data_IF_689340813833
#
_entry.id   IF_689340813833
#
_cell.length_a   1.000
_cell.length_b   1.000
_cell.length_c   1.000
_cell.angle_alpha   90.00
_cell.angle_beta   90.00
_cell.angle_gamma   90.00
#
_symmetry.space_group_name_H-M   'P 1'
#
loop_
_entity.id
_entity.type
_entity.pdbx_description
1 polymer ?
#
# COMPACT_ATOMS: atom_id res chain seq x y z
N UNK A 1 18.08 10.37 -1.26
CA UNK A 1 19.10 8.74 -2.10
C UNK A 1 19.34 7.96 -1.15
N UNK A 2 18.14 6.89 -1.81
CA UNK A 2 18.03 5.42 -0.89
C UNK A 2 19.57 4.95 -0.92
N UNK A 3 20.11 4.77 -0.02
CA UNK A 3 21.52 3.43 -0.41
C UNK A 3 20.74 1.99 0.35
N UNK A 4 20.55 0.94 -0.58
CA UNK A 4 20.56 -0.49 -0.05
C UNK A 4 21.46 -1.28 -0.44
N UNK A 5 21.97 -1.26 1.06
CA UNK A 5 23.10 -2.37 1.62
C UNK A 5 22.31 -3.68 2.04
N UNK A 6 22.49 -4.93 1.46
CA UNK A 6 22.27 -5.93 1.13
C UNK A 6 23.78 -7.11 1.80
N UNK A 7 23.49 -7.45 2.93
CA UNK A 7 24.80 -8.21 3.50
C UNK A 7 23.95 -9.65 3.35
N UNK A 8 24.64 -11.08 2.91
CA UNK A 8 24.01 -11.98 2.27
C UNK A 8 23.69 -13.08 3.85
N UNK A 9 23.88 -12.15 5.26
CA UNK A 9 23.71 -12.60 6.42
C UNK A 9 22.79 -11.90 7.30
N UNK A 10 22.31 -10.95 7.06
CA UNK A 10 21.22 -10.16 8.19
C UNK A 10 20.14 -9.46 7.02
N UNK A 11 18.65 -9.43 8.13
CA UNK A 11 17.76 -8.79 7.52
C UNK A 11 18.47 -6.88 6.76
N UNK A 12 18.46 -6.37 5.19
CA UNK A 12 18.91 -5.42 5.25
C UNK A 12 18.74 -4.28 6.06
N UNK A 13 19.51 -3.30 5.83
CA UNK A 13 19.00 -1.92 6.77
C UNK A 13 19.04 -0.84 5.55
N UNK A 14 18.62 0.10 5.74
CA UNK A 14 17.74 1.50 4.99
C UNK A 14 18.75 2.07 5.49
N UNK A 15 19.30 3.04 5.04
CA UNK A 15 19.40 4.84 5.08
C UNK A 15 20.10 5.78 4.23
N UNK A 16 18.77 6.77 4.29
CA UNK A 16 18.43 7.67 3.76
C UNK A 16 19.72 8.84 4.30
N UNK A 17 20.40 9.30 3.26
CA UNK A 17 21.12 10.32 3.41
C UNK A 17 20.31 11.47 2.57
N UNK A 18 20.43 12.59 3.35
CA UNK A 18 20.50 13.97 2.58
C UNK A 18 22.14 14.30 1.71
N UNK A 19 21.95 14.93 0.73
CA UNK A 19 22.65 14.99 -0.01
C UNK A 19 23.33 16.51 0.76
N UNK A 20 24.01 16.72 1.79
CA UNK A 20 25.04 17.81 1.20
C UNK A 20 25.97 17.80 1.44
N UNK A 21 26.76 18.98 0.46
CA UNK A 21 28.08 19.07 -0.26
C UNK A 21 29.57 18.87 0.67
N UNK A 22 30.12 18.20 -0.18
CA UNK A 22 32.04 17.79 0.00
C UNK A 22 32.40 18.68 1.46
N UNK A 23 33.59 18.04 2.28
CA UNK A 23 34.59 18.20 1.85
C UNK A 23 35.61 16.81 2.64
N UNK A 24 37.06 16.94 2.04
CA UNK A 24 37.95 16.26 1.90
C UNK A 24 38.86 15.94 3.97
N UNK A 25 38.91 14.96 4.26
CA UNK A 25 40.64 14.48 4.44
C UNK A 25 41.26 13.29 4.56
N UNK A 26 41.73 12.69 4.40
CA UNK A 26 43.12 11.76 4.86
C UNK A 26 42.67 10.65 6.02
N UNK A 27 43.18 9.37 5.72
CA UNK A 27 43.95 8.17 6.15
C UNK A 27 43.78 7.71 7.11
N UNK A 28 43.27 6.25 7.11
CA UNK A 28 44.46 4.92 7.38
C UNK A 28 44.27 3.97 6.54
N UNK A 29 44.96 2.91 6.54
CA UNK A 29 44.90 1.48 5.75
C UNK A 29 44.37 0.60 7.00
N UNK A 30 43.12 -0.13 6.77
CA UNK A 30 43.19 -1.49 7.50
C UNK A 30 42.43 -2.23 6.90
N UNK A 31 43.09 -3.46 6.56
CA UNK A 31 42.86 -4.43 5.72
C UNK A 31 41.76 -5.62 6.64
N UNK A 32 40.53 -5.21 6.07
CA UNK A 32 40.04 -6.18 6.19
C UNK A 32 39.22 -6.66 5.09
N UNK A 33 38.65 -8.34 4.94
CA UNK A 33 38.18 -8.84 3.73
C UNK A 33 36.97 -8.09 3.76
N UNK A 34 36.34 -7.51 2.44
CA UNK A 34 35.51 -6.75 1.84
C UNK A 34 34.75 -7.79 1.49
N UNK A 35 33.54 -8.57 2.34
CA UNK A 35 32.27 -8.73 1.89
C UNK A 35 31.90 -7.57 0.89
N UNK A 36 31.90 -7.55 -0.60
CA UNK A 36 31.69 -6.55 -1.01
C UNK A 36 29.71 -6.09 -1.17
N UNK A 37 29.18 -5.65 0.15
CA UNK A 37 28.04 -5.29 -0.25
C UNK A 37 27.98 -4.51 -1.34
N UNK A 38 26.89 -5.32 -2.78
CA UNK A 38 26.90 -3.95 -3.35
C UNK A 38 25.74 -3.04 -2.87
N UNK A 39 26.35 -1.96 -2.45
CA UNK A 39 25.11 -0.82 -2.40
C UNK A 39 24.59 -0.16 -3.77
N UNK A 40 23.18 -0.79 -3.95
CA UNK A 40 22.31 0.32 -4.87
C UNK A 40 21.51 1.44 -4.32
N UNK A 41 22.34 2.62 -4.68
CA UNK A 41 21.76 3.79 -5.05
C UNK A 41 20.35 3.98 -5.32
N UNK A 42 19.33 4.60 -4.94
CA UNK A 42 17.93 4.58 -5.73
C UNK A 42 17.05 5.39 -5.06
N UNK A 43 17.24 7.23 -6.06
CA UNK A 43 16.00 8.06 -5.84
C UNK A 43 14.62 7.76 -5.82
N UNK A 44 13.84 8.36 -5.53
CA UNK A 44 12.69 8.47 -5.77
C UNK A 44 11.89 8.91 -6.87
N UNK A 45 11.79 8.08 -7.77
CA UNK A 45 11.28 8.36 -8.77
C UNK A 45 12.56 7.77 -10.27
N UNK A 46 13.38 7.31 -9.72
CA UNK A 46 14.05 6.48 -10.82
C UNK A 46 13.82 5.29 -11.36
N UNK A 47 13.78 4.93 -12.74
CA UNK A 47 13.40 3.91 -13.52
C UNK A 47 14.66 2.95 -13.58
N UNK A 48 14.82 1.78 -13.29
CA UNK A 48 15.86 0.91 -14.13
C UNK A 48 14.78 0.13 -15.02
N UNK A 49 15.94 0.26 -16.03
CA UNK A 49 15.13 -0.48 -17.33
C UNK A 49 15.53 -1.68 -17.81
N UNK A 50 15.41 -2.60 -18.26
CA UNK A 50 15.85 -3.92 -18.85
C UNK A 50 15.25 -4.61 -17.33
N UNK A 51 14.00 -4.85 -16.76
CA UNK A 51 14.07 -5.46 -15.72
C UNK A 51 12.88 -6.31 -16.18
N UNK A 52 12.90 -7.75 -16.29
CA UNK A 52 11.62 -8.59 -16.91
C UNK A 52 11.02 -8.59 -15.37
N UNK A 53 9.99 -9.69 -15.38
CA UNK A 53 9.13 -9.81 -14.16
C UNK A 53 9.62 -10.85 -12.94
N UNK A 54 10.49 -12.01 -13.55
CA UNK A 54 11.38 -12.38 -12.37
C UNK A 54 12.42 -12.23 -11.50
N UNK A 55 13.18 -11.10 -12.53
CA UNK A 55 13.95 -10.65 -12.23
C UNK A 55 13.43 -8.85 -10.71
N UNK A 56 12.24 -8.92 -11.14
CA UNK A 56 11.91 -7.38 -10.32
C UNK A 56 10.83 -8.44 -9.01
N UNK A 57 10.43 -9.22 -9.05
CA UNK A 57 9.94 -10.14 -8.30
C UNK A 57 11.40 -10.37 -7.06
N UNK A 58 12.14 -10.99 -7.68
CA UNK A 58 13.69 -11.51 -7.15
C UNK A 58 14.10 -10.36 -6.02
N UNK A 59 14.00 -8.95 -6.62
CA UNK A 59 14.43 -7.75 -5.96
C UNK A 59 13.50 -7.67 -5.04
N UNK A 60 12.44 -7.50 -4.95
CA UNK A 60 11.27 -7.56 -4.14
C UNK A 60 11.36 -8.25 -2.90
N UNK A 61 11.75 -9.38 -3.21
CA UNK A 61 11.82 -10.28 -1.97
C UNK A 61 13.37 -9.97 -1.79
N UNK A 62 14.17 -9.73 -2.16
CA UNK A 62 15.03 -9.75 -1.45
C UNK A 62 15.70 -8.58 -0.41
N UNK A 63 15.09 -7.16 -1.32
CA UNK A 63 15.49 -6.14 -1.13
C UNK A 63 13.89 -5.65 0.22
N UNK A 64 12.76 -6.87 0.37
CA UNK A 64 12.09 -6.73 1.24
C UNK A 64 11.15 -5.27 1.41
N UNK A 65 10.83 -5.09 -0.09
CA UNK A 65 10.34 -3.47 -0.33
C UNK A 65 8.84 -3.49 -0.61
N UNK A 66 8.22 -5.01 -0.25
CA UNK A 66 7.03 -5.48 -1.02
C UNK A 66 6.03 -3.83 -0.77
N UNK A 67 4.76 -3.57 -1.60
CA UNK A 67 3.91 -2.81 -1.68
C UNK A 67 4.71 -0.91 -1.59
N UNK A 68 5.80 -0.91 -2.33
CA UNK A 68 6.86 0.14 -2.73
C UNK A 68 7.09 0.35 -3.89
N UNK A 69 6.88 -0.80 -4.69
CA UNK A 69 7.85 -0.48 -6.27
C UNK A 69 6.62 -0.81 -6.95
N UNK A 70 6.98 -0.61 -8.00
CA UNK A 70 5.98 -1.28 -9.50
C UNK A 70 7.28 -1.28 -10.75
N UNK A 71 5.89 -2.33 -11.60
CA UNK A 71 6.89 -2.96 -12.73
C UNK A 71 5.92 -2.34 -13.87
N UNK A 72 6.63 -1.30 -14.80
CA UNK A 72 5.89 -1.03 -15.97
C UNK A 72 6.50 -1.62 -17.69
N UNK A 73 6.07 -2.12 -18.18
CA UNK A 73 6.65 -2.47 -19.17
C UNK A 73 8.24 -2.51 -19.33
N UNK A 74 8.98 -3.80 -18.36
CA UNK A 74 10.04 -3.58 -18.18
C UNK A 74 11.02 -2.75 -17.68
N UNK A 75 10.12 -2.01 -16.89
CA UNK A 75 10.81 -0.79 -15.89
C UNK A 75 10.80 -1.13 -14.26
N UNK A 76 11.12 -0.67 -13.49
CA UNK A 76 10.89 -0.65 -11.93
C UNK A 76 10.75 0.80 -11.85
N UNK A 77 9.62 1.02 -11.20
CA UNK A 77 9.01 2.63 -10.59
C UNK A 77 9.16 2.31 -9.12
N UNK A 78 10.23 3.21 -8.13
CA UNK A 78 10.12 3.55 -6.92
C UNK A 78 9.33 4.40 -6.26
N UNK A 79 7.83 4.70 -6.12
CA UNK A 79 6.84 5.47 -5.95
C UNK A 79 6.77 5.76 -4.30
N UNK A 80 6.95 4.70 -3.66
CA UNK A 80 6.38 5.17 -1.90
C UNK A 80 8.22 4.32 -1.18
N UNK A 81 8.36 4.88 -0.06
CA UNK A 81 9.69 4.81 0.48
C UNK A 81 8.60 3.89 1.85
N UNK A 82 10.04 2.54 2.43
CA UNK A 82 8.74 1.94 3.37
C UNK A 82 9.43 2.71 4.52
N UNK A 83 8.50 3.43 4.87
CA UNK A 83 8.48 4.49 6.32
C UNK A 83 7.54 3.72 6.86
N UNK A 84 7.77 3.94 8.63
CA UNK A 84 6.90 3.89 9.47
C UNK A 84 5.31 4.51 9.78
N UNK A 85 5.17 5.96 8.96
CA UNK A 85 4.10 5.80 8.93
C UNK A 85 2.86 5.70 7.65
N UNK A 86 3.70 4.87 6.93
CA UNK A 86 3.31 3.88 5.48
C UNK A 86 2.38 2.79 6.46
N UNK A 87 3.18 2.24 6.46
CA UNK A 87 2.94 0.88 7.35
C UNK A 87 2.17 0.99 8.33
N UNK A 88 2.22 1.54 9.21
CA UNK A 88 1.47 2.07 10.36
C UNK A 88 -0.07 2.86 10.18
N UNK A 89 -0.10 3.13 8.74
CA UNK A 89 -1.21 3.63 8.45
C UNK A 89 -2.16 2.07 7.46
N UNK A 90 -1.58 1.93 6.95
CA UNK A 90 -2.29 0.57 6.34
C UNK A 90 -2.67 -0.74 7.36
N UNK A 91 -1.81 -1.12 8.31
CA UNK A 91 -1.63 -1.89 9.35
C UNK A 91 -2.90 -1.34 10.22
N UNK A 92 -2.92 -0.24 10.53
CA UNK A 92 -4.37 0.36 11.47
C UNK A 92 -5.40 -0.22 10.51
N UNK A 93 -5.73 0.50 9.26
CA UNK A 93 -6.89 0.41 8.30
C UNK A 93 -7.09 -1.49 8.56
N UNK A 94 -6.35 -2.11 8.76
CA UNK A 94 -6.57 -4.00 7.84
C UNK A 94 -6.91 -4.07 9.55
N UNK A 95 -6.56 -3.95 9.97
CA UNK A 95 -6.57 -4.39 12.17
C UNK A 95 -8.53 -3.81 11.96
N UNK A 96 -8.72 -2.72 11.98
CA UNK A 96 -10.10 -2.25 11.98
C UNK A 96 -10.82 -3.22 11.45
N UNK A 97 -10.72 -3.23 9.75
CA UNK A 97 -11.26 -4.23 9.12
C UNK A 97 -11.55 -5.65 9.65
N UNK A 98 -10.31 -6.34 10.16
CA UNK A 98 -10.41 -7.23 10.57
C UNK A 98 -11.24 -7.60 12.14
N UNK A 99 -10.85 -6.87 13.10
CA UNK A 99 -11.83 -6.81 13.82
C UNK A 99 -13.49 -6.77 13.93
N UNK A 100 -13.89 -6.42 12.57
CA UNK A 100 -15.11 -6.29 12.52
C UNK A 100 -15.55 -7.52 12.10
N UNK A 101 -14.99 -8.66 11.16
CA UNK A 101 -14.87 -9.55 10.77
C UNK A 101 -14.47 -11.27 11.82
N UNK A 102 -15.07 -11.13 12.86
CA UNK A 102 -14.83 -11.85 13.60
C UNK A 102 -14.72 -13.89 13.69
N UNK A 103 -15.39 -13.86 11.89
CA UNK A 103 -15.49 -15.15 11.12
C UNK A 103 -14.19 -15.27 10.19
N UNK A 104 -13.34 -14.06 9.97
CA UNK A 104 -12.59 -14.53 8.96
C UNK A 104 -13.20 -14.51 7.93
N UNK A 105 -14.37 -14.51 7.05
CA UNK A 105 -14.67 -14.43 5.96
C UNK A 105 -13.90 -13.05 4.87
N UNK A 106 -13.20 -12.01 5.17
CA UNK A 106 -12.57 -11.58 4.31
C UNK A 106 -11.26 -11.62 5.06
N UNK A 107 -10.08 -12.73 3.94
CA UNK A 107 -8.94 -13.08 4.37
C UNK A 107 -8.10 -11.43 3.95
N UNK A 108 -7.23 -11.36 4.45
CA UNK A 108 -6.32 -10.35 4.57
C UNK A 108 -5.21 -11.09 3.40
N UNK A 109 -4.36 -10.37 3.21
CA UNK A 109 -3.90 -11.12 1.84
C UNK A 109 -2.32 -10.22 1.87
N UNK A 110 -2.50 -9.04 2.74
CA UNK A 110 -1.74 -8.32 2.88
C UNK A 110 -0.81 -7.38 1.58
N UNK A 111 0.35 -7.15 1.30
CA UNK A 111 1.09 -6.74 0.03
C UNK A 111 1.45 -7.83 -1.09
N UNK A 112 -0.16 -8.37 -1.83
CA UNK A 112 -0.47 -9.10 -3.21
C UNK A 112 0.46 -8.44 -3.83
N UNK A 113 1.04 -9.50 -4.34
CA UNK A 113 1.53 -9.25 -5.67
C UNK A 113 0.47 -9.58 -6.98
N UNK A 114 0.31 -8.57 -7.56
CA UNK A 114 -0.58 -8.57 -8.87
C UNK A 114 0.67 -8.27 -9.81
N UNK A 115 -0.20 -8.60 -11.15
CA UNK A 115 0.60 -8.34 -12.31
C UNK A 115 -0.67 -8.76 -13.41
N UNK A 116 -0.43 -7.89 -15.06
CA UNK A 116 -1.64 -7.44 -15.72
C UNK A 116 -0.77 -7.43 -17.18
N UNK A 117 -0.48 -7.81 -18.36
CA UNK A 117 0.43 -7.38 -19.34
C UNK A 117 1.48 -7.14 -18.49
N UNK A 118 2.15 -5.92 -19.21
CA UNK A 118 3.12 -5.34 -18.67
C UNK A 118 3.17 -4.62 -17.57
N UNK A 119 2.56 -4.27 -16.30
CA UNK A 119 2.40 -3.91 -15.71
C UNK A 119 2.20 -4.77 -14.08
N UNK A 120 2.76 -4.86 -13.18
CA UNK A 120 2.63 -5.34 -12.43
C UNK A 120 3.11 -4.36 -10.39
N UNK A 121 1.92 -4.79 -9.61
CA UNK A 121 2.00 -3.92 -8.49
C UNK A 121 1.35 -4.67 -6.93
N UNK A 122 2.23 -4.35 -6.13
CA UNK A 122 1.42 -4.90 -4.90
C UNK A 122 0.79 -3.66 -3.60
N UNK A 123 -0.30 -4.25 -3.58
CA UNK A 123 -1.63 -3.61 -2.74
C UNK A 123 -0.22 -3.14 -1.21
N UNK A 124 -0.55 -1.91 -0.84
CA UNK A 124 -0.22 -2.00 0.96
C UNK A 124 -0.54 -3.21 1.96
N UNK A 125 -2.10 -3.06 1.82
CA UNK A 125 -2.68 -4.17 2.41
C UNK A 125 -4.29 -4.33 1.41
N UNK A 126 -4.54 -5.98 1.44
CA UNK A 126 -5.20 -5.99 0.60
C UNK A 126 -7.03 -7.15 1.28
N UNK A 127 -7.86 -7.35 0.74
CA UNK A 127 -8.74 -8.33 1.68
C UNK A 127 -9.74 -9.27 0.21
N UNK A 128 -9.78 -10.35 0.30
CA UNK A 128 -10.66 -11.24 -0.45
C UNK A 128 -11.55 -11.88 0.23
N UNK A 129 -12.76 -12.20 0.13
CA UNK A 129 -13.82 -13.47 0.26
C UNK A 129 -12.99 -14.50 0.99
N UNK A 130 -13.22 -14.83 1.50
CA UNK A 130 -12.99 -16.84 2.08
C UNK A 130 -13.75 -17.56 0.94
N UNK A 131 -13.49 -18.28 0.30
CA UNK A 131 -13.79 -19.69 -0.79
C UNK A 131 -14.11 -18.56 -2.17
N UNK A 132 -13.45 -17.37 -1.90
CA UNK A 132 -13.52 -16.52 -3.43
C UNK A 132 -13.07 -17.68 -4.77
N UNK A 133 -14.25 -17.71 -5.82
CA UNK A 133 -14.00 -18.71 -6.75
C UNK A 133 -12.67 -17.95 -7.56
N UNK A 134 -11.90 -19.13 -8.29
CA UNK A 134 -10.77 -18.78 -8.82
C UNK A 134 -11.34 -18.73 -10.35
N UNK A 135 -12.33 -17.88 -10.63
CA UNK A 135 -13.00 -17.05 -11.70
C UNK A 135 -11.95 -15.92 -12.30
N UNK A 136 -11.67 -15.04 -13.31
CA UNK A 136 -10.64 -14.55 -13.68
C UNK A 136 -9.19 -14.72 -12.68
N UNK A 137 -8.89 -15.61 -12.43
CA UNK A 137 -7.71 -16.06 -11.95
C UNK A 137 -6.23 -15.49 -11.91
N UNK A 138 -6.14 -14.84 -13.20
CA UNK A 138 -4.58 -13.72 -13.67
C UNK A 138 -4.61 -12.80 -12.82
N UNK A 139 -5.09 -12.44 -11.31
CA UNK A 139 -4.96 -11.38 -10.38
C UNK A 139 -3.94 -11.64 -9.66
N UNK A 140 -3.41 -12.04 -8.64
CA UNK A 140 -2.23 -12.10 -7.89
C UNK A 140 -1.41 -13.48 -8.34
N UNK A 141 -0.36 -13.50 -7.57
CA UNK A 141 0.75 -14.47 -7.61
C UNK A 141 0.24 -16.03 -6.62
N UNK A 142 0.50 -16.97 -6.91
CA UNK A 142 -0.08 -18.03 -5.83
C UNK A 142 0.62 -19.38 -6.38
N UNK A 143 0.98 -20.54 -5.56
CA UNK A 143 1.49 -21.51 -5.90
C UNK A 143 1.23 -22.35 -6.97
N UNK A 144 -0.29 -21.85 -7.57
CA UNK A 144 -0.68 -22.21 -8.70
C UNK A 144 -0.79 -20.56 -9.10
N UNK A 145 -0.10 -20.21 -9.91
CA UNK A 145 -0.48 -19.22 -10.62
C UNK A 145 -1.72 -18.42 -11.42
N UNK A 146 -2.76 -18.86 -10.57
CA UNK A 146 -4.16 -18.47 -11.26
C UNK A 146 -4.98 -18.26 -9.83
N UNK A 147 -4.64 -17.00 -9.08
CA UNK A 147 -5.56 -16.61 -7.97
C UNK A 147 -6.05 -15.37 -8.62
N UNK A 148 -7.38 -15.13 -7.78
CA UNK A 148 -8.00 -14.11 -8.28
C UNK A 148 -7.80 -12.33 -7.72
N UNK A 149 -8.24 -11.60 -8.40
CA UNK A 149 -7.75 -10.28 -7.64
C UNK A 149 -8.26 -10.09 -6.46
N UNK A 150 -7.86 -9.63 -5.21
CA UNK A 150 -8.40 -9.08 -4.53
C UNK A 150 -9.84 -8.08 -4.82
N UNK A 151 -10.78 -8.09 -3.50
CA UNK A 151 -11.90 -7.35 -3.72
C UNK A 151 -12.15 -6.08 -2.93
N UNK A 152 -10.32 -6.23 -1.98
CA UNK A 152 -10.73 -4.50 -1.55
C UNK A 152 -9.40 -4.21 -1.34
N UNK A 153 -8.80 -3.27 -2.02
CA UNK A 153 -7.33 -2.38 -2.20
C UNK A 153 -7.40 -1.74 -1.04
N UNK A 154 -6.45 -1.57 0.42
CA UNK A 154 -6.10 -0.50 0.63
C UNK A 154 -4.28 0.16 0.02
N UNK A 155 -4.50 1.51 -0.14
CA UNK A 155 -3.34 2.39 -0.40
C UNK A 155 -2.99 3.14 0.19
N UNK A 156 -1.82 3.92 0.68
CA UNK A 156 -1.31 4.54 1.22
C UNK A 156 -0.33 5.44 1.08
N UNK A 157 -0.36 6.82 0.19
CA UNK A 157 0.36 7.65 -0.32
C UNK A 157 1.66 8.25 1.42
N UNK A 158 2.51 7.93 1.55
CA UNK A 158 3.69 8.74 1.96
C UNK A 158 4.07 9.60 1.46
N UNK A 159 5.44 9.05 0.75
CA UNK A 159 6.34 10.17 -0.26
C UNK A 159 5.45 9.95 -1.58
N UNK A 160 4.28 9.40 -2.06
CA UNK A 160 3.97 9.54 -3.58
C UNK A 160 2.93 10.38 -3.61
N UNK A 161 2.74 10.85 -4.83
CA UNK A 161 2.17 11.91 -5.26
C UNK A 161 0.36 11.64 -5.06
N UNK A 162 -0.52 12.40 -5.03
CA UNK A 162 -1.82 12.57 -4.94
C UNK A 162 -2.31 11.74 -6.15
N UNK A 163 -1.84 12.31 -7.46
CA UNK A 163 -1.77 12.18 -8.88
C UNK A 163 -1.53 10.43 -8.97
N UNK A 164 -0.52 9.97 -8.80
CA UNK A 164 0.27 8.85 -8.61
C UNK A 164 -0.86 7.52 -7.96
N UNK A 165 -1.11 7.76 -6.50
CA UNK A 165 -1.80 6.91 -5.83
C UNK A 165 -3.51 6.86 -6.97
N UNK A 166 -4.26 8.31 -6.88
CA UNK A 166 -5.40 8.14 -7.71
C UNK A 166 -5.31 7.40 -8.64
N UNK A 167 -4.52 7.01 -9.75
CA UNK A 167 -4.10 6.48 -11.22
C UNK A 167 -3.88 5.71 -10.87
N UNK A 168 -3.42 4.63 -10.03
CA UNK A 168 -2.88 3.37 -9.25
C UNK A 168 -4.09 2.89 -9.12
N UNK A 169 -5.07 3.77 -8.20
CA UNK A 169 -6.59 2.94 -8.17
C UNK A 169 -7.28 2.79 -8.87
N UNK A 170 -7.52 3.66 -9.81
CA UNK A 170 -8.33 3.66 -10.92
C UNK A 170 -8.01 3.21 -11.96
N UNK A 171 -6.94 3.32 -12.57
CA UNK A 171 -6.32 2.38 -13.44
C UNK A 171 -5.22 1.17 -13.42
N UNK A 172 -4.99 0.65 -12.40
CA UNK A 172 -4.45 -0.11 -12.17
C UNK A 172 -5.41 -1.39 -10.89
N UNK A 173 -6.18 -0.73 -10.05
CA UNK A 173 -6.50 -1.82 -9.15
C UNK A 173 -8.21 -1.68 -9.73
N UNK A 174 -8.73 -0.43 -10.03
CA UNK A 174 -10.44 -0.60 -10.39
C UNK A 174 -10.59 -0.76 -11.71
N UNK A 175 -9.68 -1.25 -12.62
CA UNK A 175 -9.78 -1.48 -13.84
C UNK A 175 -11.17 -2.36 -14.00
N UNK A 176 -11.79 -2.88 -15.09
CA UNK A 176 -12.52 -3.56 -15.17
C UNK A 176 -12.29 -5.36 -14.80
N UNK A 177 -13.22 -5.91 -14.38
CA UNK A 177 -12.77 -7.32 -14.07
C UNK A 177 -11.47 -7.53 -13.22
N UNK A 178 -11.45 -6.70 -12.12
CA UNK A 178 -10.35 -6.76 -11.49
C UNK A 178 -10.55 -6.48 -9.69
N UNK A 179 -10.33 -5.47 -8.75
CA UNK A 179 -10.52 -5.08 -8.06
C UNK A 179 -12.35 -4.33 -7.88
N UNK A 180 -13.32 -4.27 -6.89
CA UNK A 180 -13.91 -4.18 -6.78
C UNK A 180 -14.18 -2.54 -5.64
N UNK A 181 -13.18 -2.47 -4.74
CA UNK A 181 -13.41 -1.79 -3.95
C UNK A 181 -11.86 -1.38 -3.23
N UNK A 182 -11.50 0.43 -3.08
CA UNK A 182 -10.33 0.69 -2.91
C UNK A 182 -10.15 1.54 -1.48
N UNK A 183 -9.36 1.94 -0.85
CA UNK A 183 -9.15 2.73 -0.02
C UNK A 183 -7.85 3.82 -0.49
N UNK A 184 -8.39 4.77 -0.71
CA UNK A 184 -6.79 5.59 -0.71
C UNK A 184 -6.78 6.71 0.62
N UNK A 185 -5.48 6.75 0.65
CA UNK A 185 -5.38 7.34 1.69
C UNK A 185 -3.92 8.04 1.87
N UNK A 186 -3.30 9.49 1.32
CA UNK A 186 -3.08 10.40 0.98
C UNK A 186 -2.33 11.28 2.73
N UNK A 187 -1.15 10.83 3.06
CA UNK A 187 -0.90 11.70 4.47
C UNK A 187 0.28 12.91 3.94
N UNK A 188 -0.19 13.83 3.99
CA UNK A 188 0.26 15.23 4.16
C UNK A 188 1.09 15.40 5.37
N UNK A 189 2.35 15.73 4.87
CA UNK A 189 3.16 16.31 5.42
C UNK A 189 3.46 17.64 4.90
N UNK A 190 3.71 18.55 6.84
CA UNK A 190 4.00 19.63 6.79
C UNK A 190 5.32 19.85 7.74
N UNK A 191 6.68 20.16 7.26
CA UNK A 191 7.75 20.33 7.67
C UNK A 191 8.29 18.73 8.70
N UNK A 192 8.39 18.32 9.80
CA UNK A 192 8.45 17.07 10.63
C UNK A 192 7.11 16.71 11.29
N UNK A 193 5.64 16.91 10.55
CA UNK A 193 4.66 16.42 11.01
C UNK A 193 3.62 16.43 10.08
N UNK A 194 3.10 14.73 10.28
CA UNK A 194 1.94 14.64 9.57
C UNK A 194 0.68 15.42 9.56
N UNK A 195 0.52 16.58 8.99
CA UNK A 195 -0.42 17.60 9.08
C UNK A 195 -1.52 17.20 9.44
N UNK A 196 -1.83 16.42 7.39
CA UNK A 196 -3.48 16.31 7.17
C UNK A 196 -3.58 15.17 7.05
N UNK A 197 -4.76 14.26 6.42
CA UNK A 197 -4.74 12.99 6.03
C UNK A 197 -5.65 13.66 5.39
N UNK A 198 -5.66 12.69 3.96
CA UNK A 198 -6.87 12.54 2.62
C UNK A 198 -6.99 12.07 2.48
N UNK A 199 -8.59 11.35 2.29
CA UNK A 199 -8.89 9.66 2.36
C UNK A 199 -9.98 9.66 1.06
N UNK A 200 -9.69 8.23 0.38
CA UNK A 200 -10.84 8.12 -0.76
C UNK A 200 -11.15 6.56 -0.37
N UNK A 201 -12.79 6.59 -0.93
CA UNK A 201 -13.00 5.54 -0.55
C UNK A 201 -13.88 4.90 -2.02
N UNK A 202 -13.56 4.14 -2.88
CA UNK A 202 -14.33 3.62 -4.56
C UNK A 202 -14.98 2.51 -4.21
N UNK A 203 -15.76 2.27 -4.83
CA UNK A 203 -16.50 1.05 -4.92
C UNK A 203 -17.24 1.06 -6.53
N UNK A 204 -16.49 0.30 -7.04
CA UNK A 204 -17.39 -0.33 -8.51
C UNK A 204 -18.15 -1.83 -8.78
N UNK A 205 -19.63 -1.62 -9.42
CA UNK A 205 -20.07 -2.37 -9.80
C UNK A 205 -19.49 -3.16 -11.34
N UNK A 206 -18.57 -3.06 -12.33
CA UNK A 206 -18.26 -3.20 -12.94
C UNK A 206 -19.15 -2.22 -14.47
N UNK A 207 -19.61 -1.79 -14.02
CA UNK A 207 -20.67 -1.04 -15.42
C UNK A 207 -20.11 0.85 -15.36
N UNK A 208 -19.36 1.40 -14.44
CA UNK A 208 -19.07 2.74 -14.35
C UNK A 208 -17.48 2.75 -15.66
N UNK A 209 -17.70 3.78 -16.38
CA UNK A 209 -16.76 3.67 -17.30
C UNK A 209 -15.54 4.20 -17.08
N UNK A 210 -14.46 3.61 -17.18
CA UNK A 210 -12.97 4.04 -16.30
C UNK A 210 -12.72 5.15 -15.96
N UNK A 211 -13.14 6.19 -17.00
CA UNK A 211 -13.06 7.86 -16.94
C UNK A 211 -14.03 8.36 -15.64
N UNK A 212 -15.13 7.99 -15.47
CA UNK A 212 -16.32 7.93 -14.65
C UNK A 212 -15.93 8.06 -13.28
N UNK A 213 -14.66 7.03 -13.12
CA UNK A 213 -14.76 6.55 -11.36
C UNK A 213 -14.19 7.86 -11.02
N UNK A 214 -15.73 7.89 -9.56
CA UNK A 214 -15.63 8.83 -8.75
C UNK A 214 -15.59 8.16 -7.57
N UNK A 215 -15.32 8.77 -6.28
CA UNK A 215 -15.22 8.08 -4.47
C UNK A 215 -16.45 8.32 -4.16
N UNK A 216 -16.85 7.07 -3.64
CA UNK A 216 -18.07 6.98 -2.94
C UNK A 216 -18.31 8.34 -1.63
N UNK A 217 -17.08 8.09 -1.20
CA UNK A 217 -16.65 9.10 -0.42
C UNK A 217 -15.23 9.55 -0.60
N UNK A 218 -14.96 11.12 -0.13
CA UNK A 218 -13.78 11.77 0.20
C UNK A 218 -13.88 12.42 1.40
N UNK A 219 -12.83 12.42 1.89
CA UNK A 219 -12.88 13.58 2.86
C UNK A 219 -11.28 14.20 3.47
N UNK A 220 -11.10 15.27 4.03
CA UNK A 220 -9.89 15.57 4.49
C UNK A 220 -10.03 16.26 5.92
N UNK A 221 -8.87 15.90 6.93
CA UNK A 221 -8.95 15.89 7.76
C UNK A 221 -7.39 16.69 8.85
N UNK A 222 -7.00 17.48 9.66
CA UNK A 222 -5.72 17.85 10.35
C UNK A 222 -5.84 17.39 11.45
N UNK A 223 -4.59 16.43 11.74
CA UNK A 223 -4.61 15.17 12.78
C UNK A 223 -4.01 15.86 14.09
N UNK A 224 -3.57 17.03 14.49
CA UNK A 224 -2.84 17.47 15.64
C UNK A 224 -3.07 18.83 15.88
N UNK A 225 -3.00 19.10 16.81
CA UNK A 225 -2.65 20.65 17.28
C UNK A 225 -1.56 20.58 17.54
N UNK A 226 -0.65 21.75 18.02
CA UNK A 226 0.04 22.76 18.70
C UNK A 226 0.77 21.57 20.00
N UNK A 227 -0.72 21.02 20.79
CA UNK A 227 -0.49 20.47 21.85
C UNK A 227 -0.75 18.89 21.81
N UNK A 228 -0.74 18.75 20.32
CA UNK A 228 -0.51 16.98 20.27
C UNK A 228 -1.72 16.05 20.61
N UNK A 229 -2.92 17.28 20.47
CA UNK A 229 -4.64 16.53 20.80
C UNK A 229 -4.77 16.35 19.48
N UNK A 230 -5.72 15.50 19.55
CA UNK A 230 -6.31 14.51 18.25
C UNK A 230 -7.29 16.24 17.53
N UNK A 231 -7.53 16.37 16.34
CA UNK A 231 -8.32 17.61 16.02
C UNK A 231 -10.07 16.90 15.72
N UNK A 232 -9.85 15.73 15.28
CA UNK A 232 -10.98 14.84 15.04
C UNK A 232 -11.64 14.00 16.11
N UNK A 233 -12.86 13.69 16.20
CA UNK A 233 -13.71 12.92 17.10
C UNK A 233 -14.29 11.78 16.74
N UNK A 234 -14.63 10.60 17.50
CA UNK A 234 -14.67 9.45 16.83
C UNK A 234 -16.22 9.35 15.71
N UNK A 235 -16.47 8.57 15.08
CA UNK A 235 -17.46 9.06 13.83
C UNK A 235 -17.59 10.18 13.19
N UNK A 236 -16.40 10.95 13.20
CA UNK A 236 -16.93 12.26 12.58
C UNK A 236 -15.96 11.75 10.94
N UNK A 237 -14.67 11.25 10.53
CA UNK A 237 -14.84 10.92 9.41
C UNK A 237 -14.75 8.91 9.28
N UNK A 238 -15.56 8.59 8.58
CA UNK A 238 -15.91 7.17 8.46
C UNK A 238 -15.94 7.00 6.94
N UNK A 239 -14.87 5.52 6.39
CA UNK A 239 -15.52 5.00 5.36
C UNK A 239 -16.76 3.80 5.32
N UNK A 240 -18.03 3.66 5.29
CA UNK A 240 -18.50 2.74 4.47
C UNK A 240 -18.42 2.10 3.91
N UNK A 241 -18.10 0.44 3.88
CA UNK A 241 -17.37 -0.45 3.08
C UNK A 241 -19.06 -0.93 2.98
N UNK A 242 -19.58 -1.53 1.39
CA UNK A 242 -20.52 -2.07 1.20
C UNK A 242 -19.92 -3.22 0.94
N UNK A 243 -21.26 -4.05 1.38
CA UNK A 243 -20.69 -5.64 1.36
C UNK A 243 -20.54 -6.07 -0.18
N UNK A 244 -21.43 -5.60 -1.10
CA UNK A 244 -21.77 -5.91 -2.30
C UNK A 244 -20.43 -5.69 -2.91
N UNK A 245 -19.37 -4.67 -2.83
CA UNK A 245 -18.59 -4.35 -2.80
C UNK A 245 -17.27 -5.55 -2.51
N UNK A 246 -17.27 -5.84 -1.35
CA UNK A 246 -16.82 -6.50 -0.45
C UNK A 246 -16.71 -8.44 -0.89
N UNK A 247 -17.92 -8.77 -0.86
CA UNK A 247 -18.35 -10.35 -1.32
C UNK A 247 -18.73 -10.11 -2.96
N UNK A 248 -18.31 -9.42 -4.01
CA UNK A 248 -18.55 -9.31 -5.44
C UNK A 248 -17.55 -10.41 -6.54
N UNK A 249 -18.69 -11.12 -7.00
CA UNK A 249 -17.97 -12.35 -7.43
C UNK A 249 -18.42 -13.43 -6.77
N UNK A 250 -18.72 -13.66 -5.87
CA UNK A 250 -18.90 -14.56 -4.79
C UNK A 250 -20.42 -15.36 -5.58
N UNK A 251 -20.50 -16.79 -5.37
CA UNK A 251 -21.81 -17.35 -6.37
C UNK A 251 -23.06 -16.92 -5.44
N UNK A 252 -23.96 -16.70 -5.99
CA UNK A 252 -25.43 -16.40 -5.81
C UNK A 252 -25.62 -16.89 -5.01
N UNK A 253 -25.11 -18.43 -4.02
CA UNK A 253 -25.60 -19.12 -3.02
C UNK A 253 -24.87 -18.95 -2.00
N UNK A 254 -24.00 -18.09 -2.26
CA UNK A 254 -23.07 -17.61 -0.84
C UNK A 254 -23.84 -16.63 0.09
N UNK A 255 -24.11 -17.04 1.34
CA UNK A 255 -24.74 -16.23 2.31
C UNK A 255 -23.85 -15.44 3.12
N UNK A 256 -23.81 -14.26 2.71
CA UNK A 256 -22.86 -12.96 3.40
C UNK A 256 -23.11 -13.06 4.85
N UNK A 257 -22.20 -13.27 6.02
CA UNK A 257 -22.53 -13.87 7.05
C UNK A 257 -23.24 -12.59 7.97
N UNK A 258 -24.51 -12.89 8.86
CA UNK A 258 -24.70 -11.70 9.27
C UNK A 258 -23.76 -11.25 10.53
N UNK A 259 -22.57 -12.17 10.83
CA UNK A 259 -21.61 -11.50 11.97
C UNK A 259 -20.32 -10.12 11.37
N UNK A 260 -20.67 -9.97 9.78
CA UNK A 260 -20.15 -8.65 9.22
C UNK A 260 -21.29 -7.85 9.17
N UNK A 261 -21.05 -6.15 9.96
CA UNK A 261 -21.69 -5.26 9.51
C UNK A 261 -21.92 -5.00 8.00
N UNK A 262 -23.06 -4.65 7.90
CA UNK A 262 -23.65 -3.73 6.65
C UNK A 262 -24.07 -2.46 6.84
N UNK A 263 -23.67 -1.75 6.79
CA UNK A 263 -21.87 -1.68 6.13
C UNK A 263 -20.86 -1.77 6.78
N UNK A 264 -19.79 -2.44 6.22
CA UNK A 264 -18.58 -2.32 7.39
C UNK A 264 -17.25 -1.17 7.45
N UNK A 265 -17.96 -0.45 8.63
CA UNK A 265 -17.42 1.13 9.06
C UNK A 265 -16.10 1.19 8.82
N UNK A 266 -15.36 1.69 8.80
CA UNK A 266 -13.63 2.29 8.98
C UNK A 266 -13.78 3.61 9.70
N UNK A 267 -12.67 4.07 10.78
CA UNK A 267 -13.05 5.28 11.38
C UNK A 267 -11.94 5.85 11.85
N UNK A 268 -11.48 6.34 10.91
CA UNK A 268 -10.24 7.65 11.27
C UNK A 268 -9.99 7.79 11.94
N UNK A 269 -10.33 8.41 13.15
CA UNK A 269 -10.33 8.64 14.70
C UNK A 269 -9.18 7.63 15.11
N UNK A 270 -9.60 6.23 14.88
CA UNK A 270 -9.10 5.11 15.82
C UNK A 270 -7.38 4.54 14.43
N UNK A 271 -7.96 4.94 13.43
CA UNK A 271 -6.34 4.71 12.27
C UNK A 271 -5.60 6.15 12.89
N UNK A 272 -5.81 7.33 12.78
CA UNK A 272 -4.59 8.42 12.94
C UNK A 272 -4.66 8.15 15.29
N UNK A 273 -5.18 7.39 15.71
CA UNK A 273 -5.11 7.05 17.08
C UNK A 273 -4.32 5.83 17.07
N UNK A 274 -3.43 4.89 16.20
CA UNK A 274 -2.79 3.90 15.76
C UNK A 274 -1.66 4.57 15.64
N UNK A 275 -1.67 5.69 14.54
CA UNK A 275 -0.30 6.15 14.08
C UNK A 275 0.37 7.33 14.80
N UNK A 276 -0.52 7.69 15.84
CA UNK A 276 0.25 8.65 16.88
C UNK A 276 1.21 8.40 17.38
N UNK A 277 2.24 7.72 17.26
CA UNK A 277 4.00 7.37 17.19
C UNK A 277 4.52 8.26 16.23
N UNK A 278 3.95 8.35 14.79
CA UNK A 278 4.16 8.40 13.76
C UNK A 278 4.00 9.94 13.20
N UNK A 279 3.03 10.45 13.87
CA UNK A 279 2.55 12.11 13.62
C UNK A 279 3.31 13.10 13.75
N UNK A 280 4.67 12.56 14.27
CA UNK A 280 5.78 13.78 14.49
C UNK A 280 7.29 12.60 14.11
N UNK A 281 7.76 13.18 12.82
CA UNK A 281 9.15 12.17 12.27
C UNK A 281 10.22 13.66 12.59
N UNK A 282 10.70 12.60 13.11
CA UNK A 282 11.88 12.72 13.80
C UNK A 282 13.35 12.57 12.94
#
# INVERSE_FOLDING_TARGET
MITLEGDSKRKPSYTIRSSNSETSSSTSRASSISSRASSITIPVAETLSDVDWEKYTERTDFFNVHGNWEWIDGNVCVYELPLGPHGTCSRAIERLISSKDPKMMLVSLGDSRTRVGGRGKEADESFVPFDKPEINSNGREGPNSHKPWPNLVIEVAFSETEDHLLNAVKDYWLYQGRAHDAIAVKLVRSDTIISKIKVWHFCTDDRTPMGDLVPVSEFEFETIDDNDQFLIEPQQYTINIRIECLFHGMPPTFQTPSSIPNPLTVDFFYVLRAMKGELKIS
#
